data_IF_590630165856
#
_entry.id   IF_590630165856
#
_cell.length_a   1.000
_cell.length_b   1.000
_cell.length_c   1.000
_cell.angle_alpha   90.00
_cell.angle_beta   90.00
_cell.angle_gamma   90.00
#
_symmetry.space_group_name_H-M   'P 1'
#
loop_
_entity.id
_entity.type
_entity.pdbx_description
1 polymer ?
#
# COMPACT_ATOMS: atom_id res chain seq x y z
N UNK A 1 22.26 -47.00 -8.42
CA UNK A 1 20.92 -46.43 -8.93
C UNK A 1 19.92 -45.62 -7.73
N UNK A 2 20.39 -45.74 -6.23
CA UNK A 2 19.71 -45.21 -5.78
C UNK A 2 20.15 -43.80 -5.65
N UNK A 3 21.34 -43.44 -5.78
CA UNK A 3 22.29 -42.08 -6.26
C UNK A 3 21.65 -41.24 -7.26
N UNK A 4 20.91 -41.91 -8.27
CA UNK A 4 20.29 -41.05 -9.61
C UNK A 4 18.90 -40.74 -9.27
N UNK A 5 18.18 -41.71 -8.73
CA UNK A 5 17.24 -41.53 -8.08
C UNK A 5 16.75 -39.97 -7.66
N UNK A 6 17.97 -39.90 -6.04
CA UNK A 6 18.26 -38.87 -5.39
C UNK A 6 18.91 -37.85 -6.41
N UNK A 7 19.41 -37.66 -6.97
CA UNK A 7 20.19 -36.31 -7.94
C UNK A 7 18.42 -35.80 -8.65
N UNK A 8 17.70 -37.25 -9.37
CA UNK A 8 16.65 -36.75 -10.03
C UNK A 8 15.55 -36.01 -9.44
N UNK A 9 15.29 -36.47 -8.11
CA UNK A 9 14.53 -35.74 -7.24
C UNK A 9 14.58 -34.18 -6.72
N UNK A 10 15.81 -33.59 -6.64
CA UNK A 10 16.72 -32.85 -6.40
C UNK A 10 16.48 -32.00 -7.52
N UNK A 11 17.11 -32.29 -8.67
CA UNK A 11 16.86 -31.48 -9.61
C UNK A 11 15.43 -31.37 -9.99
N UNK A 12 14.24 -32.09 -9.76
CA UNK A 12 12.42 -31.94 -9.85
C UNK A 12 12.28 -30.85 -8.67
N UNK A 13 13.29 -30.67 -7.48
CA UNK A 13 12.78 -29.55 -6.60
C UNK A 13 12.93 -28.04 -7.01
N UNK A 14 14.60 -28.46 -7.65
CA UNK A 14 15.18 -27.11 -8.15
C UNK A 14 14.18 -26.73 -8.71
N UNK A 15 13.88 -27.30 -9.88
CA UNK A 15 13.34 -26.89 -11.58
C UNK A 15 11.46 -26.68 -10.79
N UNK A 16 10.89 -26.89 -9.46
CA UNK A 16 9.97 -26.38 -9.62
C UNK A 16 9.82 -25.27 -8.84
N UNK A 17 10.98 -25.21 -7.68
CA UNK A 17 10.86 -23.80 -7.09
C UNK A 17 11.34 -22.63 -8.36
N UNK A 18 12.16 -23.22 -9.29
CA UNK A 18 12.44 -21.64 -10.15
C UNK A 18 11.45 -21.70 -11.49
N UNK A 19 10.34 -22.59 -11.34
CA UNK A 19 8.76 -22.14 -12.21
C UNK A 19 7.39 -21.61 -11.75
N UNK A 20 8.03 -21.78 -10.38
CA UNK A 20 7.35 -21.25 -8.94
C UNK A 20 7.79 -19.54 -9.12
N UNK A 21 8.72 -19.51 -9.16
CA UNK A 21 9.67 -17.67 -9.63
C UNK A 21 9.28 -17.57 -11.08
N UNK A 22 9.23 -18.10 -11.76
CA UNK A 22 9.12 -18.02 -13.20
C UNK A 22 7.48 -17.67 -13.58
N UNK A 23 6.95 -18.33 -12.80
CA UNK A 23 4.96 -18.14 -13.28
C UNK A 23 4.66 -16.76 -12.84
N UNK A 24 5.28 -15.91 -12.27
CA UNK A 24 4.91 -14.46 -12.30
C UNK A 24 3.96 -14.38 -10.74
N UNK A 25 4.54 -15.11 -9.89
CA UNK A 25 3.83 -14.53 -8.83
C UNK A 25 5.15 -13.87 -8.48
N UNK A 26 5.06 -12.72 -8.85
CA UNK A 26 5.38 -11.48 -8.30
C UNK A 26 4.86 -10.89 -6.83
N UNK A 27 6.46 -11.16 -6.53
CA UNK A 27 5.41 -10.32 -4.76
C UNK A 27 5.16 -8.76 -4.98
N UNK A 28 4.32 -8.60 -4.28
CA UNK A 28 3.82 -7.13 -4.02
C UNK A 28 4.72 -6.43 -2.93
N UNK A 29 5.65 -7.31 -2.41
CA UNK A 29 6.38 -7.02 -0.76
C UNK A 29 7.33 -5.83 -1.49
N UNK A 30 6.88 -4.79 -0.40
CA UNK A 30 8.03 -3.78 -0.24
C UNK A 30 7.74 -2.51 0.12
N UNK A 31 8.34 -1.10 0.40
CA UNK A 31 7.56 -0.06 0.44
C UNK A 31 7.44 0.88 -0.42
N UNK A 32 6.19 1.91 -0.24
CA UNK A 32 5.76 2.49 -1.25
C UNK A 32 5.48 3.62 -0.64
N UNK A 33 5.82 4.66 -0.99
CA UNK A 33 5.68 6.32 -0.62
C UNK A 33 4.58 7.23 -1.35
N UNK A 34 4.60 8.18 -0.91
CA UNK A 34 3.78 8.68 -1.02
C UNK A 34 3.85 10.25 -0.79
N UNK A 35 5.16 11.51 -1.35
CA UNK A 35 5.04 12.45 -0.98
C UNK A 35 5.08 13.71 -1.40
N UNK A 36 3.64 13.87 -1.56
CA UNK A 36 3.31 15.07 -2.30
C UNK A 36 3.85 16.43 -2.08
N UNK A 37 4.39 17.47 -2.57
CA UNK A 37 3.97 18.44 -1.95
C UNK A 37 2.64 19.61 -1.73
N UNK A 38 3.24 20.46 -0.71
CA UNK A 38 2.21 21.32 -0.21
C UNK A 38 0.96 21.93 -1.23
N UNK A 39 1.49 21.99 -2.64
CA UNK A 39 0.99 22.62 -3.78
C UNK A 39 -0.30 21.44 -4.17
N UNK A 40 0.58 20.43 -4.16
CA UNK A 40 -0.61 19.00 -4.97
C UNK A 40 -1.25 18.48 -3.38
N UNK A 41 -1.26 18.75 -2.62
CA UNK A 41 -2.14 18.54 -1.15
C UNK A 41 -2.98 19.26 -1.37
N UNK A 42 -2.75 20.60 -1.44
CA UNK A 42 -3.63 21.68 -1.90
C UNK A 42 -4.94 21.39 -2.86
N UNK A 43 -4.38 20.62 -3.95
CA UNK A 43 -5.03 20.47 -5.54
C UNK A 43 -5.99 19.02 -4.67
N UNK A 44 -5.99 18.47 -3.93
CA UNK A 44 -6.07 17.17 -3.72
C UNK A 44 -7.69 17.06 -2.56
N UNK A 45 -7.11 18.40 -2.23
CA UNK A 45 -8.45 18.88 -0.60
C UNK A 45 -9.33 19.68 -1.27
N UNK A 46 -10.79 19.72 -0.89
CA UNK A 46 -11.68 20.70 -0.91
C UNK A 46 -11.23 21.84 -0.41
N UNK A 47 -11.02 23.07 -1.42
CA UNK A 47 -10.92 24.64 -1.31
C UNK A 47 -11.18 25.41 -0.22
N UNK A 48 -12.26 24.39 0.98
CA UNK A 48 -12.01 24.88 2.34
C UNK A 48 -11.42 24.66 3.23
N UNK A 49 -10.86 23.47 2.92
CA UNK A 49 -9.68 22.66 3.74
C UNK A 49 -7.98 23.16 3.00
N UNK A 50 -8.24 23.77 1.62
CA UNK A 50 -6.75 24.13 1.07
C UNK A 50 -6.01 25.26 1.62
N UNK A 51 -6.64 25.59 2.20
CA UNK A 51 -6.26 27.02 2.52
C UNK A 51 -5.91 27.43 3.94
N UNK A 52 -5.63 25.98 4.70
CA UNK A 52 -5.15 25.88 5.72
C UNK A 52 -4.09 25.18 5.92
N UNK A 53 -3.51 25.07 4.49
CA UNK A 53 -2.11 23.97 4.19
C UNK A 53 -1.45 25.07 3.90
N UNK A 54 -0.22 25.44 5.00
CA UNK A 54 0.72 26.58 4.95
C UNK A 54 1.92 25.84 4.50
N UNK A 55 2.86 26.48 3.67
CA UNK A 55 4.12 26.22 3.18
C UNK A 55 4.99 24.92 4.14
N UNK A 56 4.99 25.19 5.18
CA UNK A 56 5.69 24.64 6.01
C UNK A 56 5.33 23.01 6.36
N UNK A 57 4.30 22.95 6.15
CA UNK A 57 3.26 21.37 6.04
C UNK A 57 4.28 19.98 4.99
N UNK A 58 4.67 19.14 5.58
CA UNK A 58 5.32 18.12 5.05
C UNK A 58 4.52 16.84 5.25
N UNK A 59 4.24 16.90 4.25
CA UNK A 59 3.07 15.35 4.13
C UNK A 59 4.49 13.97 3.57
N UNK A 60 3.75 12.42 4.15
CA UNK A 60 4.34 11.59 3.89
C UNK A 60 3.66 9.90 4.24
N UNK A 61 2.83 9.39 3.27
CA UNK A 61 2.22 8.61 3.38
C UNK A 61 3.08 7.73 3.43
N UNK A 62 3.22 5.97 4.06
CA UNK A 62 4.37 4.95 3.43
C UNK A 62 3.18 4.01 3.65
N UNK A 63 3.14 3.09 3.03
CA UNK A 63 2.58 1.07 2.32
C UNK A 63 4.00 0.50 2.57
N UNK A 64 3.95 -0.43 3.44
CA UNK A 64 5.02 -1.36 3.95
C UNK A 64 4.06 -3.15 3.50
N UNK A 65 4.10 -3.28 2.32
CA UNK A 65 3.63 -4.83 2.35
C UNK A 65 4.69 -6.08 2.87
N UNK A 66 4.46 -6.77 3.53
CA UNK A 66 5.27 -8.22 3.89
C UNK A 66 4.25 -9.02 3.87
N UNK A 67 4.25 -10.14 2.84
CA UNK A 67 3.80 -11.36 2.65
C UNK A 67 1.67 -11.05 2.79
N UNK A 68 1.23 -11.45 4.13
CA UNK A 68 -0.64 -11.05 3.89
C UNK A 68 -0.35 -10.14 5.12
N UNK A 69 0.24 -9.11 5.37
CA UNK A 69 0.50 -8.36 6.01
C UNK A 69 0.84 -7.22 5.56
N UNK A 70 0.37 -5.55 6.06
CA UNK A 70 0.55 -4.80 5.35
C UNK A 70 0.52 -3.38 6.68
N UNK A 71 0.94 -2.58 6.80
CA UNK A 71 1.40 -1.43 7.44
C UNK A 71 1.12 0.54 6.09
N UNK A 72 0.05 1.27 6.95
CA UNK A 72 0.48 2.33 6.53
C UNK A 72 0.41 3.20 7.19
N UNK A 73 1.46 3.87 7.44
CA UNK A 73 2.36 5.09 8.14
C UNK A 73 1.41 6.28 8.12
N UNK A 74 1.05 7.28 8.51
CA UNK A 74 0.98 8.83 8.03
C UNK A 74 1.78 9.79 8.58
N UNK A 75 2.28 10.50 8.30
CA UNK A 75 2.91 11.84 9.01
C UNK A 75 3.34 12.62 8.31
N UNK A 76 2.61 13.88 9.25
CA UNK A 76 1.88 15.42 8.43
C UNK A 76 2.96 16.04 9.92
N UNK A 77 4.04 17.21 9.13
CA UNK A 77 4.86 17.79 9.78
C UNK A 77 4.48 19.18 9.43
N UNK A 78 4.16 19.81 11.11
CA UNK A 78 4.48 21.67 10.24
C UNK A 78 4.96 22.27 11.51
N UNK A 79 5.04 23.28 11.96
CA UNK A 79 5.52 24.25 12.94
C UNK A 79 4.99 24.30 14.08
N UNK A 80 3.37 23.66 13.98
CA UNK A 80 2.52 23.79 14.75
C UNK A 80 2.34 22.21 15.19
N UNK A 81 2.56 21.36 14.34
CA UNK A 81 1.75 19.91 14.26
C UNK A 81 2.63 18.97 14.34
N UNK A 82 2.99 17.90 14.66
CA UNK A 82 3.31 16.76 14.66
C UNK A 82 2.71 15.46 14.43
N UNK A 83 2.25 14.89 13.54
CA UNK A 83 1.47 13.83 13.64
C UNK A 83 1.89 12.49 13.00
N UNK A 84 1.80 11.25 13.75
CA UNK A 84 2.07 10.18 13.52
C UNK A 84 1.39 9.09 13.53
N UNK A 85 0.52 8.25 12.28
CA UNK A 85 -0.51 7.77 12.68
C UNK A 85 0.08 6.35 11.64
N UNK A 86 -0.54 5.19 12.54
CA UNK A 86 -0.01 3.94 11.72
C UNK A 86 -1.28 3.00 11.82
N UNK A 87 -1.56 1.87 10.62
CA UNK A 87 -2.65 1.44 10.73
C UNK A 87 -2.24 0.20 10.09
N UNK A 88 -2.83 -1.08 10.27
CA UNK A 88 -2.42 -2.58 10.26
C UNK A 88 -3.61 -2.80 9.52
N UNK A 89 -3.29 -3.23 8.36
CA UNK A 89 -3.91 -4.48 7.14
C UNK A 89 -3.57 -5.83 6.88
N UNK A 90 -4.94 -6.46 6.83
CA UNK A 90 -4.41 -7.55 6.05
C UNK A 90 -4.49 -7.31 4.83
N UNK A 91 -3.62 -8.32 3.93
CA UNK A 91 -3.33 -7.93 2.62
C UNK A 91 -3.27 -9.59 1.72
N UNK A 92 -4.31 -9.22 0.68
CA UNK A 92 -4.57 -10.02 -0.17
C UNK A 92 -4.01 -10.33 -1.60
N UNK A 93 -2.48 -10.47 -1.98
CA UNK A 93 -1.75 -10.18 -2.69
C UNK A 93 -2.38 -10.81 -4.29
N UNK A 94 -2.94 -12.01 -4.08
CA UNK A 94 -3.78 -12.41 -4.85
C UNK A 94 -4.75 -11.51 -5.63
N UNK A 95 -5.92 -10.90 -5.15
CA UNK A 95 -6.72 -9.96 -5.68
C UNK A 95 -6.69 -9.11 -5.31
N UNK A 96 -5.48 -8.49 -4.65
CA UNK A 96 -5.04 -7.33 -4.80
C UNK A 96 -6.56 -6.30 -4.09
N UNK A 97 -6.16 -6.52 -2.72
CA UNK A 97 -7.25 -6.03 -1.43
C UNK A 97 -6.14 -5.58 -0.46
N UNK A 98 -6.31 -4.67 0.21
CA UNK A 98 -6.28 -4.40 1.43
C UNK A 98 -7.31 -4.44 2.50
N UNK A 99 -7.33 -5.64 3.80
CA UNK A 99 -8.39 -5.11 4.49
C UNK A 99 -7.77 -4.96 6.09
N UNK A 100 -8.67 -3.84 6.10
CA UNK A 100 -8.12 -2.74 7.48
C UNK A 100 -8.32 -3.87 8.68
N UNK A 101 -7.34 -3.99 9.47
CA UNK A 101 -7.11 -4.50 10.73
C UNK A 101 -8.49 -3.97 12.00
N UNK A 102 -9.00 -4.32 13.16
CA UNK A 102 -9.43 -3.50 14.22
C UNK A 102 -10.09 -2.81 14.09
N UNK A 103 -10.72 -2.57 12.48
CA UNK A 103 -11.54 -1.71 12.34
C UNK A 103 -13.72 -2.62 12.17
N UNK A 104 -14.07 -2.06 12.72
CA UNK A 104 -15.72 -2.69 12.99
C UNK A 104 -16.32 -2.16 11.78
N UNK A 105 -15.51 -1.51 11.01
CA UNK A 105 -16.43 -1.03 9.78
C UNK A 105 -15.94 -2.04 8.45
N UNK A 106 -14.79 -2.62 8.77
CA UNK A 106 -14.46 -3.42 7.75
C UNK A 106 -13.89 -3.24 6.65
N UNK A 107 -12.90 -1.80 6.04
CA UNK A 107 -13.22 -0.44 5.31
C UNK A 107 -11.76 -1.98 4.67
N UNK A 108 -12.29 -1.92 3.54
CA UNK A 108 -11.48 -2.98 2.30
C UNK A 108 -11.27 -1.80 1.23
N UNK A 109 -9.94 -1.82 0.55
CA UNK A 109 -9.18 -0.72 -0.29
C UNK A 109 -8.75 -2.19 -1.58
N UNK A 110 -9.11 -2.03 -2.58
CA UNK A 110 -8.77 -2.85 -3.99
C UNK A 110 -7.49 -1.58 -4.12
N UNK A 111 -6.11 -2.35 -5.31
CA UNK A 111 -5.58 -1.65 -5.21
C UNK A 111 -4.49 -2.29 -6.56
N UNK A 112 -3.62 -1.23 -7.05
CA UNK A 112 -3.23 -2.15 -8.75
C UNK A 112 -1.56 -1.54 -8.41
N UNK A 113 -0.26 -2.56 -8.99
CA UNK A 113 0.64 -2.09 -8.93
C UNK A 113 1.37 -2.11 -10.45
N UNK A 114 1.56 -1.27 -11.51
CA UNK A 114 2.00 -0.52 -12.42
C UNK A 114 3.02 0.43 -12.67
N UNK A 115 4.22 -0.01 -12.83
CA UNK A 115 5.47 0.37 -13.01
C UNK A 115 6.26 1.56 -11.68
N UNK A 116 6.34 -0.07 -10.36
CA UNK A 116 6.38 -0.21 -9.55
C UNK A 116 5.71 1.48 -9.01
N UNK A 117 4.51 1.40 -9.28
CA UNK A 117 3.86 2.34 -8.24
C UNK A 117 2.48 1.71 -7.77
N UNK A 118 2.17 1.68 -6.62
CA UNK A 118 1.05 1.21 -5.99
C UNK A 118 -0.14 2.60 -5.88
N UNK A 119 -1.12 2.27 -6.29
CA UNK A 119 -2.77 3.16 -6.79
C UNK A 119 -3.52 2.69 -5.68
N UNK A 120 -4.39 3.02 -5.20
CA UNK A 120 -5.65 2.63 -4.86
C UNK A 120 -7.25 2.93 -6.18
N UNK A 121 -7.80 1.89 -6.01
CA UNK A 121 -8.70 2.09 -7.12
C UNK A 121 -10.12 1.88 -6.79
N UNK A 122 -10.04 1.51 -5.73
CA UNK A 122 -11.74 1.34 -5.04
C UNK A 122 -11.68 1.48 -3.29
N UNK A 123 -12.59 2.34 -2.76
CA UNK A 123 -12.50 1.81 -1.27
C UNK A 123 -13.82 2.00 -0.86
N UNK A 124 -13.59 0.59 -0.21
CA UNK A 124 -15.52 0.53 0.45
C UNK A 124 -15.81 0.40 1.85
N UNK A 125 -16.77 1.24 2.18
CA UNK A 125 -16.71 0.99 3.74
C UNK A 125 -18.10 0.96 4.14
N UNK A 126 -18.32 -0.03 5.11
CA UNK A 126 -19.16 -0.61 6.00
C UNK A 126 -20.21 0.46 6.41
N UNK A 127 -19.80 1.34 7.08
CA UNK A 127 -20.30 2.60 7.57
C UNK A 127 -19.52 3.80 7.07
N UNK A 128 -20.45 4.43 6.35
CA UNK A 128 -20.00 5.77 5.52
C UNK A 128 -20.44 7.09 6.48
N UNK A 129 -19.38 7.24 7.73
CA UNK A 129 -19.62 8.68 8.36
C UNK A 129 -18.17 9.52 8.01
N UNK A 130 -18.12 9.96 7.10
CA UNK A 130 -17.12 11.37 7.22
C UNK A 130 -16.15 11.19 6.58
N UNK A 131 -15.48 9.97 5.61
CA UNK A 131 -14.47 10.09 4.98
C UNK A 131 -13.91 10.16 3.44
N UNK A 132 -15.29 11.04 3.11
CA UNK A 132 -15.16 10.99 0.93
C UNK A 132 -13.69 11.87 0.82
N UNK A 133 -13.09 12.65 1.26
CA UNK A 133 -11.99 13.21 1.33
C UNK A 133 -11.03 12.56 2.12
N UNK A 134 -11.05 11.60 2.69
CA UNK A 134 -9.93 10.35 2.80
C UNK A 134 -10.28 9.75 1.56
N UNK A 135 -11.43 9.41 1.00
CA UNK A 135 -11.41 8.45 0.40
C UNK A 135 -10.55 8.95 -1.39
N UNK A 136 -11.45 10.33 -1.57
CA UNK A 136 -10.56 10.91 -2.57
C UNK A 136 -9.37 10.99 -2.56
N UNK A 137 -8.79 11.36 -1.12
CA UNK A 137 -7.22 11.75 -1.38
C UNK A 137 -6.44 10.48 -1.46
N UNK A 138 -6.79 9.29 -1.23
CA UNK A 138 -5.89 7.86 -1.17
C UNK A 138 -6.20 7.59 -2.42
N UNK A 139 -7.57 7.43 -3.49
CA UNK A 139 -7.53 7.55 -4.74
C UNK A 139 -6.94 8.05 -5.78
N UNK A 140 -6.26 9.15 -5.52
CA UNK A 140 -5.38 10.55 -6.31
C UNK A 140 -4.02 9.99 -5.87
N UNK A 141 -3.53 9.42 -4.70
CA UNK A 141 -2.19 9.03 -4.21
C UNK A 141 -1.73 8.57 -4.91
N UNK A 142 -0.51 8.48 -5.59
CA UNK A 142 0.41 7.26 -6.37
C UNK A 142 2.05 7.64 -5.41
N UNK A 143 1.97 6.15 -5.00
CA UNK A 143 2.73 5.47 -3.78
C UNK A 143 3.95 5.04 -4.70
N UNK A 144 5.21 5.40 -4.76
CA UNK A 144 6.44 5.12 -5.55
C UNK A 144 6.93 3.72 -4.45
N UNK A 145 7.34 2.92 -5.36
CA UNK A 145 8.49 2.21 -4.61
C UNK A 145 9.53 2.35 -4.75
N UNK A 146 10.54 2.26 -3.13
CA UNK A 146 11.46 2.90 -2.73
C UNK A 146 12.24 1.63 -2.35
N UNK A 147 11.72 0.62 -1.82
CA UNK A 147 12.31 -0.88 -1.66
C UNK A 147 11.70 -2.08 -1.89
#
# INVERSE_FOLDING_TARGET
>A
MKIFKQILLALGAVFAAVLLVACGLKSDNGTYVFEPSTEEVRQMLPSQLAYIITDDYKFRVSIIIKDKEGVMKVQIKSNVQNTNQSYDFKVDQKHKIFVMKNDDSGTKMSYKISNHMLTFMDVKESNSSGSDIFINFIKMAKFKKVK
#
